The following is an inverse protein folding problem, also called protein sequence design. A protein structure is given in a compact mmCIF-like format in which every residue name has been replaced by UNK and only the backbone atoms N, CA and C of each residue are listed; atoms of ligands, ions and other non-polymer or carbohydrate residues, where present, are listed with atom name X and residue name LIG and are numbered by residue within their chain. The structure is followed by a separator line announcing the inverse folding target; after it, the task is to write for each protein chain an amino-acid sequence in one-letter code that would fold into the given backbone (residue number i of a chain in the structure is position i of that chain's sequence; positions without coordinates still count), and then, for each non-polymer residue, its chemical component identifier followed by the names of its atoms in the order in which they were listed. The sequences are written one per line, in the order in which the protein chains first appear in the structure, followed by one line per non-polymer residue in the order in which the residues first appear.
data_IF_329590001144
#
_entry.id   IF_329590001144
#
_cell.length_a   1.000
_cell.length_b   1.000
_cell.length_c   1.000
_cell.angle_alpha   90.00
_cell.angle_beta   90.00
_cell.angle_gamma   90.00
#
_symmetry.space_group_name_H-M   'P 1'
#
loop_
_entity.id
_entity.type
_entity.pdbx_description
1 polymer ?
#
# COMPACT_ATOMS: atom_id res chain seq x y z
N UNK A 1 10.60 29.04 -55.68
CA UNK A 1 11.19 28.09 -54.76
C UNK A 1 9.76 27.66 -54.09
N UNK A 2 8.64 26.93 -53.68
CA UNK A 2 7.85 26.88 -53.03
C UNK A 2 7.60 26.86 -51.45
N UNK A 3 7.94 26.77 -50.50
CA UNK A 3 8.01 26.79 -48.72
C UNK A 3 6.52 25.60 -48.67
N UNK A 4 6.47 24.73 -48.29
CA UNK A 4 5.29 23.60 -47.73
C UNK A 4 5.23 24.16 -46.25
N UNK A 5 4.19 24.35 -46.38
CA UNK A 5 3.58 24.77 -44.43
C UNK A 5 2.86 23.41 -44.39
N UNK A 6 3.60 22.53 -43.70
CA UNK A 6 3.12 21.48 -42.79
C UNK A 6 2.36 21.86 -41.20
N UNK A 7 1.09 21.66 -41.50
CA UNK A 7 0.32 21.71 -40.57
C UNK A 7 0.50 20.65 -39.82
N UNK A 8 0.95 21.23 -38.28
CA UNK A 8 0.86 20.37 -37.14
C UNK A 8 -0.52 19.82 -36.65
N UNK A 9 -0.46 18.58 -37.32
CA UNK A 9 -1.97 17.84 -36.39
C UNK A 9 -1.69 18.05 -35.01
N UNK A 10 -2.58 18.63 -33.97
CA UNK A 10 -2.47 18.46 -32.32
C UNK A 10 -2.95 16.91 -32.53
N UNK A 11 -2.29 16.37 -31.13
CA UNK A 11 -2.41 15.19 -30.76
C UNK A 11 -3.95 15.40 -30.32
N UNK A 12 -4.82 14.35 -30.96
CA UNK A 12 -6.04 13.72 -30.25
C UNK A 12 -6.16 13.70 -28.88
N UNK A 13 -6.50 14.45 -27.65
CA UNK A 13 -6.75 13.61 -26.68
C UNK A 13 -7.40 12.47 -26.95
N UNK A 14 -7.63 12.11 -25.98
CA UNK A 14 -8.65 10.79 -25.52
C UNK A 14 -9.60 10.55 -25.76
N UNK A 15 -10.49 9.87 -26.55
CA UNK A 15 -11.68 9.93 -27.14
C UNK A 15 -12.83 10.02 -26.17
N UNK A 16 -14.10 10.31 -26.43
CA UNK A 16 -15.39 10.23 -25.50
C UNK A 16 -15.31 8.95 -25.10
N UNK A 17 -15.69 7.90 -25.87
CA UNK A 17 -15.93 6.80 -25.46
C UNK A 17 -14.43 6.23 -24.68
N UNK A 18 -13.36 6.34 -24.97
CA UNK A 18 -12.39 5.89 -23.51
C UNK A 18 -12.58 6.33 -21.97
N UNK A 19 -13.03 7.74 -22.44
CA UNK A 19 -13.40 8.54 -21.09
C UNK A 19 -14.94 7.82 -20.75
N UNK A 20 -15.82 7.16 -21.01
CA UNK A 20 -16.98 6.51 -21.01
C UNK A 20 -16.44 5.05 -20.36
N UNK A 21 -15.37 4.38 -21.12
CA UNK A 21 -14.76 2.66 -20.61
C UNK A 21 -13.84 3.19 -19.25
N UNK A 22 -12.90 4.49 -19.17
CA UNK A 22 -12.74 4.59 -18.02
C UNK A 22 -13.53 5.01 -16.49
N UNK A 23 -14.84 5.39 -16.75
CA UNK A 23 -15.82 5.62 -15.90
C UNK A 23 -16.47 3.90 -15.61
N UNK A 24 -16.42 3.07 -16.32
CA UNK A 24 -16.90 1.67 -15.96
C UNK A 24 -16.22 0.66 -15.47
N UNK A 25 -15.00 1.00 -15.64
CA UNK A 25 -14.75 0.24 -14.70
C UNK A 25 -14.47 0.72 -12.65
N UNK A 26 -15.41 -0.43 -11.95
CA UNK A 26 -15.47 -0.68 -10.83
C UNK A 26 -14.28 -0.74 -10.15
N UNK A 27 -13.28 0.99 -9.84
CA UNK A 27 -11.99 0.37 -8.86
C UNK A 27 -12.25 -0.74 -8.27
N UNK A 28 -11.48 -1.75 -8.67
CA UNK A 28 -11.49 -3.19 -8.13
C UNK A 28 -11.32 -2.70 -6.54
N UNK A 29 -11.88 -2.54 -5.50
CA UNK A 29 -11.99 -2.24 -3.96
C UNK A 29 -10.71 -2.90 -3.56
N UNK A 30 -9.63 -1.82 -3.25
CA UNK A 30 -8.42 -2.83 -3.54
C UNK A 30 -8.68 -2.30 -1.40
N UNK A 31 -9.41 -3.23 -1.12
CA UNK A 31 -9.53 -2.69 0.37
C UNK A 31 -8.68 -3.92 1.67
N UNK A 32 -8.06 -3.66 2.50
CA UNK A 32 -7.50 -4.62 3.15
C UNK A 32 -8.08 -5.78 3.38
N UNK A 33 -8.74 -6.12 3.58
CA UNK A 33 -9.58 -7.39 3.45
C UNK A 33 -9.15 -8.12 2.14
N UNK A 34 -9.80 -7.49 0.80
CA UNK A 34 -9.56 -8.40 -0.16
C UNK A 34 -8.12 -8.74 -0.39
N UNK A 35 -7.17 -7.65 -0.09
CA UNK A 35 -5.40 -7.75 -0.17
C UNK A 35 -5.30 -8.87 0.71
N UNK A 36 -5.30 -8.66 1.90
CA UNK A 36 -4.63 -9.18 3.38
C UNK A 36 -6.39 -9.75 4.34
N UNK A 37 -6.83 -11.12 3.66
CA UNK A 37 -8.36 -11.75 4.42
C UNK A 37 -7.58 -12.02 6.10
N UNK A 38 -6.72 -12.30 6.01
CA UNK A 38 -5.94 -12.66 7.81
C UNK A 38 -5.87 -11.42 8.46
N UNK A 39 -5.18 -10.57 8.09
CA UNK A 39 -5.41 -8.82 8.49
C UNK A 39 -6.87 -8.70 8.95
N UNK A 40 -6.96 -8.18 10.27
CA UNK A 40 -8.07 -7.44 10.87
C UNK A 40 -8.11 -5.99 11.02
N UNK A 41 -6.55 -5.51 11.40
CA UNK A 41 -6.39 -4.16 10.79
C UNK A 41 -4.71 -3.56 10.61
N UNK A 42 -4.48 -2.44 10.51
CA UNK A 42 -3.61 -1.92 9.80
C UNK A 42 -3.64 -0.53 10.03
N UNK A 43 -2.35 -0.28 11.14
CA UNK A 43 -2.34 1.30 11.53
C UNK A 43 -0.90 1.71 10.79
N UNK A 44 -0.67 2.69 10.33
CA UNK A 44 0.38 3.36 9.65
C UNK A 44 0.40 4.39 10.19
N UNK A 45 1.33 4.76 10.53
CA UNK A 45 2.72 5.69 11.30
C UNK A 45 3.41 6.42 10.33
N UNK A 46 3.30 6.97 9.31
CA UNK A 46 4.20 7.92 8.05
C UNK A 46 4.68 8.98 8.94
N UNK A 47 6.38 8.92 9.26
CA UNK A 47 6.96 10.56 9.45
C UNK A 47 7.83 11.33 8.71
N UNK A 48 7.75 12.07 8.01
CA UNK A 48 8.21 13.24 6.57
C UNK A 48 9.36 13.69 7.54
N UNK A 49 11.06 13.66 7.60
CA UNK A 49 11.77 14.36 8.01
C UNK A 49 12.98 15.01 6.65
N UNK A 50 13.26 15.94 6.75
CA UNK A 50 13.97 16.70 6.16
C UNK A 50 15.52 16.30 6.26
N UNK A 51 16.36 16.63 5.89
CA UNK A 51 18.14 16.48 5.55
C UNK A 51 18.20 17.17 7.15
N UNK A 52 18.27 18.23 7.24
CA UNK A 52 18.29 18.77 8.45
C UNK A 52 17.60 18.65 9.52
N UNK A 53 16.56 17.31 10.02
CA UNK A 53 16.26 16.72 10.91
C UNK A 53 14.57 17.41 11.30
N UNK A 54 14.04 18.21 10.60
CA UNK A 54 12.89 18.91 10.46
C UNK A 54 11.79 17.95 9.93
N UNK A 55 10.89 17.99 10.84
CA UNK A 55 9.65 17.06 10.47
C UNK A 55 9.00 18.14 9.33
N UNK A 56 8.71 17.50 8.29
CA UNK A 56 7.81 17.99 7.34
C UNK A 56 6.03 17.93 7.35
N UNK A 57 5.56 16.78 8.20
CA UNK A 57 4.27 16.13 8.04
C UNK A 57 4.33 14.61 8.68
N UNK A 58 3.19 14.88 9.70
CA UNK A 58 3.37 13.18 10.32
C UNK A 58 1.89 13.18 9.82
N UNK A 59 1.82 11.45 9.55
CA UNK A 59 0.15 11.03 8.98
C UNK A 59 0.42 9.73 9.83
N UNK A 60 -0.46 9.66 10.79
CA UNK A 60 -1.01 8.69 11.41
C UNK A 60 -2.53 7.65 10.70
N UNK A 61 -2.51 7.10 10.07
CA UNK A 61 -3.98 6.17 9.49
C UNK A 61 -4.08 4.90 9.96
N UNK A 62 -5.15 4.70 10.49
CA UNK A 62 -5.77 3.29 10.73
C UNK A 62 -6.52 2.84 9.71
N UNK A 63 -6.53 1.71 8.84
CA UNK A 63 -7.42 1.15 8.00
C UNK A 63 -7.92 -0.01 8.39
N UNK A 64 -9.16 0.02 8.59
CA UNK A 64 -10.16 -1.20 8.74
C UNK A 64 -10.09 -2.15 7.69
N UNK A 65 -10.79 -3.03 7.52
CA UNK A 65 -10.77 -4.39 6.89
C UNK A 65 -11.57 -3.82 5.50
N UNK A 66 -12.74 -3.20 5.87
CA UNK A 66 -13.38 -3.00 4.60
C UNK A 66 -13.48 -1.33 3.82
N UNK A 67 -12.31 -0.72 4.58
CA UNK A 67 -11.54 0.41 3.71
C UNK A 67 -10.26 0.15 2.72
N UNK A 68 -10.75 1.42 1.91
CA UNK A 68 -9.51 1.39 0.64
C UNK A 68 -8.00 1.41 0.99
N UNK A 69 -6.98 0.60 1.18
CA UNK A 69 -5.98 0.15 1.08
C UNK A 69 -5.15 1.24 0.09
N UNK A 70 -4.60 2.21 0.74
CA UNK A 70 -3.62 2.84 0.20
C UNK A 70 -2.44 2.96 0.93
N UNK A 71 -1.74 2.57 0.12
CA UNK A 71 0.39 2.30 0.89
C UNK A 71 1.14 3.19 0.14
N UNK A 72 0.94 4.33 -0.62
CA UNK A 72 1.34 5.37 -1.66
C UNK A 72 1.56 6.32 -0.69
N UNK A 73 2.86 7.00 -0.57
CA UNK A 73 2.46 8.44 -0.06
C UNK A 73 3.63 9.24 -0.17
N UNK A 74 3.06 10.23 -0.73
CA UNK A 74 3.11 11.53 -1.48
C UNK A 74 4.59 12.08 -0.79
N UNK A 75 5.48 12.26 -1.41
CA UNK A 75 6.83 12.84 -1.10
C UNK A 75 6.53 14.49 -0.49
N UNK A 76 6.48 14.73 0.71
CA UNK A 76 5.97 16.34 1.03
C UNK A 76 6.88 17.50 0.62
N UNK A 77 8.36 16.79 0.20
CA UNK A 77 9.37 17.58 0.13
C UNK A 77 9.32 18.45 -1.11
N UNK A 78 10.27 19.26 -1.58
CA UNK A 78 10.47 19.77 -2.93
C UNK A 78 10.05 19.13 -3.77
N UNK A 79 10.88 17.74 -4.16
CA UNK A 79 10.87 17.38 -5.53
C UNK A 79 9.25 17.08 -6.31
N UNK A 80 8.32 17.53 -5.69
CA UNK A 80 7.20 17.50 -6.02
C UNK A 80 6.16 15.88 -7.03
N UNK A 81 7.38 15.22 -7.13
CA UNK A 81 7.19 13.92 -7.78
C UNK A 81 7.85 12.43 -6.89
N UNK A 82 8.03 12.85 -5.96
CA UNK A 82 8.74 11.70 -5.03
C UNK A 82 7.61 10.92 -4.49
N UNK A 83 7.14 9.78 -4.68
CA UNK A 83 6.01 8.64 -3.75
C UNK A 83 6.99 7.76 -3.45
N UNK A 84 6.52 7.26 -2.11
CA UNK A 84 7.09 6.15 -1.33
C UNK A 84 5.85 4.83 -1.31
N UNK A 85 6.36 4.00 -1.87
CA UNK A 85 5.53 2.65 -1.87
C UNK A 85 5.92 1.93 -0.55
N UNK A 86 4.59 1.41 0.29
CA UNK A 86 5.28 0.28 1.09
C UNK A 86 4.73 -0.95 1.20
N UNK A 87 4.01 -1.01 0.03
CA UNK A 87 3.40 -2.57 -0.32
C UNK A 87 4.34 -3.76 -0.23
N UNK A 88 4.98 -3.66 -0.56
CA UNK A 88 6.42 -4.85 -0.66
C UNK A 88 6.77 -5.06 0.72
N UNK A 89 6.59 -3.92 1.76
CA UNK A 89 7.01 -4.13 3.07
C UNK A 89 5.50 -4.50 3.68
N UNK A 90 4.58 -4.02 3.11
CA UNK A 90 3.60 -4.95 4.37
C UNK A 90 2.84 -6.44 3.70
N UNK A 91 3.52 -6.05 2.46
CA UNK A 91 3.02 -7.68 2.12
C UNK A 91 3.94 -8.53 2.56
N UNK A 92 5.35 -8.28 3.06
CA UNK A 92 6.28 -9.33 3.73
C UNK A 92 6.16 -9.13 5.08
N UNK A 93 5.61 -8.30 5.40
CA UNK A 93 5.32 -8.86 7.08
C UNK A 93 3.81 -9.51 6.89
N UNK A 94 2.82 -9.50 6.26
CA UNK A 94 2.23 -10.44 6.21
C UNK A 94 2.30 -11.30 6.49
N UNK A 95 3.49 -11.92 5.39
CA UNK A 95 3.58 -13.12 4.82
C UNK A 95 4.52 -13.69 6.12
N UNK A 96 5.22 -13.06 6.68
CA UNK A 96 5.61 -13.42 8.13
C UNK A 96 5.69 -13.62 9.22
N UNK A 97 3.80 -13.26 9.05
CA UNK A 97 2.76 -13.13 10.26
C UNK A 97 3.12 -11.84 11.40
N UNK A 98 4.33 -10.73 11.40
CA UNK A 98 5.17 -9.66 11.81
C UNK A 98 4.00 -8.40 12.10
N UNK A 99 3.73 -8.55 13.11
CA UNK A 99 2.70 -7.36 14.04
C UNK A 99 3.09 -5.85 13.73
N UNK A 100 4.42 -5.59 13.90
CA UNK A 100 4.94 -4.55 14.12
C UNK A 100 6.48 -4.44 13.04
N UNK A 101 6.23 -3.56 11.96
CA UNK A 101 7.69 -3.44 11.11
C UNK A 101 7.46 -2.19 11.05
N UNK A 102 9.14 -1.68 11.36
CA UNK A 102 9.21 -0.09 11.06
C UNK A 102 10.17 -0.48 9.80
N UNK A 103 10.56 0.93 8.85
CA UNK A 103 11.17 1.10 7.59
C UNK A 103 11.50 2.64 7.61
N UNK A 104 12.42 3.27 7.00
CA UNK A 104 13.39 4.07 6.77
C UNK A 104 13.15 3.85 5.28
N UNK A 105 12.96 5.34 4.30
CA UNK A 105 13.10 5.91 2.78
C UNK A 105 13.45 6.87 3.01
N UNK A 106 14.58 7.13 1.92
CA UNK A 106 14.91 7.98 1.57
C UNK A 106 14.61 8.61 -0.25
N UNK A 107 14.13 9.60 -0.12
CA UNK A 107 13.86 10.52 -1.34
C UNK A 107 15.01 10.80 -2.21
N UNK A 108 15.19 10.02 -3.49
CA UNK A 108 16.25 10.07 -4.11
C UNK A 108 16.22 10.90 -5.62
N UNK A 109 14.46 11.37 -5.82
CA UNK A 109 14.63 12.04 -6.41
C UNK A 109 15.01 13.78 -6.59
N UNK A 110 15.26 13.49 -7.92
CA UNK A 110 16.08 15.46 -7.90
C UNK A 110 14.90 16.16 -7.59
N UNK A 111 15.75 17.40 -7.15
CA UNK A 111 15.10 18.95 -6.90
C UNK A 111 14.08 19.35 -8.38
N UNK A 112 14.90 18.95 -8.98
CA UNK A 112 15.01 19.71 -10.45
C UNK A 112 15.87 19.34 -11.63
N UNK A 113 14.90 19.56 -12.86
CA UNK A 113 16.02 18.63 -13.81
C UNK A 113 17.12 19.18 -14.31
N UNK A 114 18.19 18.27 -14.03
CA UNK A 114 19.46 19.10 -14.21
C UNK A 114 20.01 19.13 -12.93
N UNK A 115 20.06 18.80 -11.91
CA UNK A 115 20.34 19.74 -10.38
C UNK A 115 20.95 17.95 -9.85
N UNK A 116 22.50 17.70 -9.29
CA UNK A 116 22.81 16.53 -8.96
C UNK A 116 21.98 16.91 -7.22
N UNK A 117 21.24 17.90 -6.81
CA UNK A 117 20.61 18.06 -5.33
C UNK A 117 19.29 16.81 -5.59
N UNK A 118 19.20 15.93 -4.73
CA UNK A 118 18.10 15.13 -4.47
C UNK A 118 17.38 15.73 -3.10
N UNK A 119 16.22 15.28 -3.17
CA UNK A 119 15.45 15.56 -1.97
C UNK A 119 15.68 15.57 -0.90
N UNK A 120 16.53 14.21 -0.54
CA UNK A 120 17.23 14.51 0.65
C UNK A 120 16.12 13.95 1.57
N UNK A 121 14.59 14.04 1.30
CA UNK A 121 13.19 13.82 2.29
C UNK A 121 13.56 12.22 3.09
N UNK A 122 13.64 12.26 4.34
CA UNK A 122 13.48 10.55 4.94
C UNK A 122 12.12 10.43 5.29
N UNK A 123 11.99 9.62 5.37
CA UNK A 123 10.41 9.01 5.60
C UNK A 123 10.86 7.66 6.59
N UNK A 124 10.33 7.77 7.48
CA UNK A 124 9.83 7.08 8.71
C UNK A 124 8.75 6.49 9.10
N UNK A 125 8.25 5.22 8.16
CA UNK A 125 6.96 3.99 8.27
C UNK A 125 7.21 3.43 9.71
N UNK A 126 6.23 3.30 10.26
CA UNK A 126 6.04 2.30 11.17
C UNK A 126 4.44 1.94 11.29
N UNK A 127 4.51 0.16 10.99
CA UNK A 127 3.38 -0.22 10.14
C UNK A 127 3.14 -0.95 11.47
N UNK A 128 2.06 -1.32 12.18
CA UNK A 128 1.45 -2.01 12.72
C UNK A 128 -0.05 -2.31 12.97
N UNK A 129 0.17 -4.01 12.69
CA UNK A 129 -0.61 -4.78 11.99
C UNK A 129 -1.60 -5.91 12.78
N UNK A 130 -2.54 -5.99 12.97
CA UNK A 130 -2.93 -6.96 13.83
C UNK A 130 -4.35 -8.19 12.87
N UNK A 131 -3.60 -9.20 13.28
CA UNK A 131 -3.95 -10.39 12.76
C UNK A 131 -5.18 -10.75 13.20
N UNK A 132 -6.62 -11.37 12.56
CA UNK A 132 -7.45 -12.04 12.87
C UNK A 132 -6.96 -13.33 13.92
N UNK A 133 -7.80 -13.39 15.18
CA UNK A 133 -8.01 -14.81 15.88
C UNK A 133 -8.06 -15.98 15.20
N UNK A 134 -6.68 -16.86 14.89
CA UNK A 134 -7.39 -18.38 13.88
C UNK A 134 -8.53 -18.62 14.80
N UNK A 135 -9.48 -19.01 13.73
CA UNK A 135 -11.00 -19.88 14.52
C UNK A 135 -10.55 -21.11 15.11
N UNK A 136 -10.48 -21.29 16.39
CA UNK A 136 -9.97 -21.99 17.36
C UNK A 136 -10.71 -23.39 16.83
N UNK A 137 -9.79 -24.56 16.02
CA UNK A 137 -10.26 -25.92 15.48
C UNK A 137 -10.78 -26.49 17.04
N UNK A 138 -12.28 -26.88 16.79
CA UNK A 138 -12.83 -27.68 17.78
C UNK A 138 -11.65 -28.52 17.99
N UNK A 139 -11.44 -29.27 19.43
CA UNK A 139 -10.51 -30.47 19.10
C UNK A 139 -11.10 -31.96 18.78
N UNK A 140 -10.22 -32.38 18.18
CA UNK A 140 -10.87 -33.98 17.63
C UNK A 140 -11.85 -34.49 18.56
N UNK A 141 -12.94 -35.38 18.20
CA UNK A 141 -13.88 -35.59 19.09
C UNK A 141 -12.83 -37.04 19.49
N UNK A 142 -13.26 -37.29 21.29
CA UNK A 142 -11.95 -38.48 21.56
C UNK A 142 -12.48 -39.82 20.94
N UNK A 143 -11.68 -40.55 20.82
CA UNK A 143 -11.87 -41.83 19.97
C UNK A 143 -12.98 -42.35 20.74
N UNK A 144 -14.15 -42.77 20.35
CA UNK A 144 -14.70 -43.66 20.69
C UNK A 144 -14.55 -44.96 21.51
N UNK A 145 -14.86 -44.73 22.44
CA UNK A 145 -14.48 -46.27 23.74
C UNK A 145 -14.75 -47.03 23.02
N UNK A 146 -14.00 -48.80 22.52
CA UNK A 146 -14.33 -49.78 22.70
C UNK A 146 -15.46 -50.49 23.10
N UNK A 147 -16.78 -50.80 23.09
CA UNK A 147 -18.00 -51.13 23.53
C UNK A 147 -17.31 -52.44 24.50
N UNK A 148 -17.41 -51.86 25.71
CA UNK A 148 -16.92 -53.01 26.80
C UNK A 148 -18.34 -53.88 26.75
N UNK A 149 -19.29 -55.12 26.53
CA UNK A 149 -19.71 -55.23 27.02
C UNK A 149 -20.45 -56.81 26.16
N UNK A 150 -19.97 -58.08 26.30
CA UNK A 150 -21.25 -58.72 26.57
C UNK A 150 -19.75 -60.04 27.43
N UNK A 151 -20.14 -59.99 28.91
CA UNK A 151 -20.09 -61.44 29.28
C UNK A 151 -21.02 -62.34 28.79
N UNK A 152 -20.55 -63.68 28.93
CA UNK A 152 -21.44 -64.77 28.73
C UNK A 152 -21.19 -65.86 29.94
#
# INVERSE_FOLDING_TARGET
MAQSFRKRRRQAGPSKNELKVMRGRPERQNTLRSRFPQVARVSLALRFTGERGQVFDEVRRVVQPDEGLDLAAACPGRCGVGNFSFEALVTEAVAVRKNLIESSAVCAEPLAPGLPQTCGCTLNCRVDIEFQPEPATPPPPPPSAPAEGSPA
#
